data_IF_210130474138
#
_entry.id   IF_210130474138
#
_cell.length_a   1.000
_cell.length_b   1.000
_cell.length_c   1.000
_cell.angle_alpha   90.00
_cell.angle_beta   90.00
_cell.angle_gamma   90.00
#
_symmetry.space_group_name_H-M   'P 1'
#
loop_
_entity.id
_entity.type
_entity.pdbx_description
1 polymer ?
#
# COMPACT_ATOMS: atom_id res chain seq x y z
N UNK A 1 16.80 -7.45 -25.16
CA UNK A 1 16.54 -8.11 -24.03
C UNK A 1 15.18 -8.38 -23.59
N UNK A 2 14.86 -9.68 -22.66
CA UNK A 2 13.93 -10.16 -22.43
C UNK A 2 12.98 -9.36 -21.90
N UNK A 3 11.67 -9.19 -21.88
CA UNK A 3 10.72 -8.30 -20.98
C UNK A 3 10.32 -8.87 -20.06
N UNK A 4 10.47 -8.40 -18.76
CA UNK A 4 9.43 -8.60 -17.64
C UNK A 4 8.12 -8.87 -18.07
N UNK A 5 7.39 -10.32 -17.72
CA UNK A 5 5.91 -10.34 -17.65
C UNK A 5 5.38 -10.29 -16.69
N UNK A 6 4.46 -9.02 -16.72
CA UNK A 6 3.73 -8.20 -15.62
C UNK A 6 2.32 -8.41 -15.96
N UNK A 7 1.62 -9.30 -14.16
CA UNK A 7 0.67 -9.59 -14.59
C UNK A 7 -0.65 -8.88 -13.20
N UNK A 8 -1.77 -8.57 -13.79
CA UNK A 8 -1.92 -7.74 -12.54
C UNK A 8 -3.50 -8.54 -12.30
N UNK A 9 -3.92 -8.08 -11.05
CA UNK A 9 -4.66 -8.68 -9.95
C UNK A 9 -5.30 -7.45 -9.86
N UNK A 10 -6.66 -7.73 -10.12
CA UNK A 10 -7.86 -6.54 -10.37
C UNK A 10 -7.51 -5.38 -11.60
N UNK A 11 -7.73 -5.58 -11.80
CA UNK A 11 -7.01 -4.54 -13.03
C UNK A 11 -8.23 -3.82 -13.59
N UNK A 12 -9.21 -4.16 -12.83
CA UNK A 12 -10.35 -2.86 -13.14
C UNK A 12 -10.69 -2.19 -11.57
N UNK A 13 -9.87 -2.05 -10.75
CA UNK A 13 -10.10 -1.17 -9.73
C UNK A 13 -9.22 -0.05 -10.17
N UNK A 14 -9.07 1.21 -9.58
CA UNK A 14 -8.61 2.47 -9.85
C UNK A 14 -7.10 2.34 -10.16
N UNK A 15 -6.51 1.35 -9.40
CA UNK A 15 -4.92 1.75 -9.29
C UNK A 15 -4.66 0.67 -10.65
N UNK A 16 -5.98 -0.55 -10.60
CA UNK A 16 -5.31 -1.62 -11.75
C UNK A 16 -5.74 -0.47 -13.04
N UNK A 17 -6.61 0.16 -13.42
CA UNK A 17 -6.88 0.99 -14.42
C UNK A 17 -5.51 2.02 -14.52
N UNK A 18 -4.94 2.87 -13.74
CA UNK A 18 -3.76 3.48 -13.36
C UNK A 18 -2.69 2.69 -14.22
N UNK A 19 -2.80 1.46 -13.64
CA UNK A 19 -1.41 0.70 -14.12
C UNK A 19 -1.15 0.27 -15.32
N UNK A 20 -2.44 0.03 -15.65
CA UNK A 20 -2.46 -0.57 -17.65
C UNK A 20 -2.31 0.63 -18.64
N UNK A 21 -2.50 2.25 -17.82
CA UNK A 21 -2.18 2.99 -18.75
C UNK A 21 -1.15 3.20 -18.65
N UNK A 22 -0.32 3.10 -17.39
CA UNK A 22 1.62 3.33 -17.16
C UNK A 22 1.90 2.31 -18.01
N UNK A 23 2.09 1.66 -18.00
CA UNK A 23 3.05 -0.39 -18.16
C UNK A 23 3.43 0.11 -19.83
N UNK A 24 2.48 0.72 -20.67
CA UNK A 24 2.89 1.14 -21.74
C UNK A 24 4.26 1.90 -21.88
N UNK A 25 4.47 2.58 -21.06
CA UNK A 25 5.74 3.82 -21.13
C UNK A 25 6.62 3.36 -20.67
N UNK A 26 6.78 1.66 -20.14
CA UNK A 26 8.02 0.78 -19.96
C UNK A 26 8.31 -0.28 -21.08
N UNK A 27 9.05 -0.08 -21.69
CA UNK A 27 9.93 -0.64 -23.03
C UNK A 27 10.55 -2.30 -22.57
N UNK A 28 10.32 -2.45 -21.05
CA UNK A 28 11.01 -3.22 -20.47
C UNK A 28 10.40 -4.81 -19.97
N UNK A 29 8.86 -3.81 -19.76
CA UNK A 29 7.56 -4.74 -19.24
C UNK A 29 6.75 -4.87 -20.39
N UNK A 30 6.31 -6.02 -20.45
CA UNK A 30 5.52 -6.82 -21.73
C UNK A 30 4.01 -7.24 -19.92
N UNK A 31 3.01 -6.44 -20.20
CA UNK A 31 1.61 -6.98 -19.73
C UNK A 31 1.23 -8.12 -20.09
N UNK A 32 0.85 -9.30 -19.35
CA UNK A 32 0.87 -10.85 -19.79
C UNK A 32 -0.18 -11.87 -19.26
N UNK A 33 -0.91 -11.18 -18.37
CA UNK A 33 -2.41 -11.93 -17.24
C UNK A 33 -3.27 -10.71 -16.15
N UNK A 34 -4.35 -10.68 -16.79
CA UNK A 34 -5.05 -9.85 -16.05
C UNK A 34 -5.95 -11.21 -15.53
N UNK A 35 -5.95 -10.70 -13.77
CA UNK A 35 -7.07 -11.90 -13.15
C UNK A 35 -7.89 -10.47 -12.35
N UNK A 36 -8.94 -11.16 -12.62
CA UNK A 36 -10.24 -10.39 -11.65
C UNK A 36 -10.85 -11.16 -11.20
N UNK A 37 -12.06 -11.06 -9.78
CA UNK A 37 -12.69 -11.37 -9.15
C UNK A 37 -14.25 -12.32 -10.06
N UNK A 38 -14.09 -13.16 -9.85
CA UNK A 38 -14.94 -14.19 -10.48
C UNK A 38 -16.33 -13.98 -11.07
N UNK A 39 -17.18 -12.89 -10.25
CA UNK A 39 -18.35 -12.52 -10.61
C UNK A 39 -17.91 -10.75 -11.18
N UNK A 40 -17.20 -10.59 -11.20
CA UNK A 40 -17.06 -8.88 -12.24
C UNK A 40 -17.39 -9.53 -13.37
N UNK A 41 -17.75 -8.61 -14.27
CA UNK A 41 -18.34 -8.54 -15.65
C UNK A 41 -17.46 -8.69 -16.52
N UNK A 42 -16.42 -8.10 -16.19
CA UNK A 42 -14.55 -7.90 -16.87
C UNK A 42 -14.80 -9.49 -17.27
N UNK A 43 -14.38 -10.83 -16.51
CA UNK A 43 -14.19 -11.52 -16.74
C UNK A 43 -14.92 -12.67 -18.11
N UNK A 44 -13.95 -12.83 -18.95
CA UNK A 44 -13.86 -13.30 -20.38
C UNK A 44 -14.28 -12.45 -21.13
N UNK A 45 -13.65 -10.96 -21.05
CA UNK A 45 -13.52 -10.26 -22.01
C UNK A 45 -12.49 -9.54 -22.17
N UNK A 46 -11.55 -8.86 -23.29
CA UNK A 46 -10.58 -8.72 -23.86
C UNK A 46 -10.29 -6.97 -22.90
N UNK A 47 -9.25 -6.41 -22.44
CA UNK A 47 -8.17 -5.69 -21.59
C UNK A 47 -7.85 -4.87 -22.11
N UNK A 48 -7.06 -4.11 -22.89
CA UNK A 48 -5.11 -4.50 -23.11
C UNK A 48 -4.74 -5.45 -24.07
N UNK A 49 -5.62 -5.73 -24.85
CA UNK A 49 -5.31 -6.61 -25.49
C UNK A 49 -5.25 -8.26 -24.90
N UNK A 50 -5.35 -8.65 -23.40
CA UNK A 50 -5.53 -9.53 -22.78
C UNK A 50 -6.84 -9.74 -22.19
N UNK A 51 -7.17 -11.64 -22.27
CA UNK A 51 -8.46 -12.06 -22.03
C UNK A 51 -8.11 -11.83 -20.33
N UNK A 52 -9.27 -11.15 -20.07
CA UNK A 52 -9.68 -10.89 -18.65
C UNK A 52 -9.73 -12.93 -18.06
N UNK A 53 -9.27 -12.96 -16.64
CA UNK A 53 -9.87 -14.55 -16.30
C UNK A 53 -9.99 -14.27 -14.81
N UNK A 54 -10.17 -15.63 -13.99
CA UNK A 54 -10.07 -15.45 -12.56
C UNK A 54 -9.40 -16.52 -11.99
N UNK A 55 -8.55 -17.09 -12.61
CA UNK A 55 -8.06 -18.12 -12.09
C UNK A 55 -6.49 -17.67 -11.43
N UNK A 56 -6.05 -17.62 -10.09
CA UNK A 56 -4.49 -17.52 -9.85
C UNK A 56 -3.78 -18.36 -10.52
N UNK A 57 -3.68 -19.31 -10.55
CA UNK A 57 -2.68 -20.30 -10.95
C UNK A 57 -2.37 -19.92 -12.40
N UNK A 58 -3.42 -19.53 -12.96
CA UNK A 58 -3.29 -19.38 -14.64
C UNK A 58 -2.07 -17.94 -14.69
N UNK A 59 -2.37 -16.70 -13.27
CA UNK A 59 -1.87 -15.46 -13.48
C UNK A 59 -0.53 -16.09 -12.86
N UNK A 60 -0.24 -16.83 -11.96
CA UNK A 60 1.18 -17.20 -11.25
C UNK A 60 2.29 -17.42 -12.62
N UNK A 61 1.37 -18.78 -12.99
CA UNK A 61 2.42 -19.35 -14.29
C UNK A 61 2.78 -18.12 -15.57
N UNK A 62 2.01 -17.41 -15.78
CA UNK A 62 2.20 -16.19 -16.88
C UNK A 62 2.56 -15.67 -16.66
N UNK A 63 2.81 -14.87 -15.01
CA UNK A 63 3.55 -13.55 -14.79
C UNK A 63 4.58 -13.96 -14.27
N UNK A 64 6.22 -12.79 -14.36
CA UNK A 64 7.32 -12.91 -13.64
C UNK A 64 7.01 -11.78 -12.41
N UNK A 65 6.43 -11.15 -12.22
CA UNK A 65 6.16 -10.07 -11.46
C UNK A 65 4.24 -10.19 -11.54
N UNK A 66 3.71 -10.14 -10.43
CA UNK A 66 2.24 -9.17 -10.04
C UNK A 66 2.24 -8.32 -9.37
N UNK A 67 1.59 -7.46 -10.44
CA UNK A 67 1.12 -6.30 -9.26
C UNK A 67 -0.11 -6.15 -8.48
N UNK A 68 -0.61 -6.64 -7.25
CA UNK A 68 -1.79 -6.34 -6.75
C UNK A 68 -2.23 -5.23 -5.77
N UNK A 69 -3.38 -4.87 -6.16
CA UNK A 69 -4.31 -3.44 -5.43
C UNK A 69 -5.55 -3.94 -5.05
N UNK A 70 -5.89 -5.25 -4.48
CA UNK A 70 -7.28 -5.88 -4.20
C UNK A 70 -7.17 -5.45 -2.96
N UNK A 71 -8.20 -6.71 -2.26
CA UNK A 71 -8.63 -6.74 -0.79
C UNK A 71 -7.59 -7.51 -0.20
N UNK A 72 -7.45 -7.46 1.12
CA UNK A 72 -6.71 -8.48 1.99
C UNK A 72 -7.15 -9.93 1.89
N UNK A 73 -8.22 -10.13 1.64
CA UNK A 73 -9.00 -11.77 1.22
C UNK A 73 -8.41 -12.05 -0.25
N UNK A 74 -8.02 -11.49 -0.89
CA UNK A 74 -7.66 -11.70 -2.25
C UNK A 74 -6.46 -12.05 -2.51
N UNK A 75 -5.54 -11.01 -1.88
CA UNK A 75 -4.05 -11.18 -1.55
C UNK A 75 -3.67 -12.27 -1.00
N UNK A 76 -4.38 -12.97 -0.11
CA UNK A 76 -4.21 -13.73 0.86
C UNK A 76 -4.41 -15.38 0.09
N UNK A 77 -5.20 -15.33 -1.08
CA UNK A 77 -5.72 -16.26 -1.81
C UNK A 77 -4.45 -16.24 -3.11
N UNK A 78 -3.97 -15.21 -3.52
CA UNK A 78 -2.72 -15.58 -4.19
C UNK A 78 -1.67 -15.55 -3.62
N UNK A 79 -1.24 -15.94 -2.52
CA UNK A 79 -0.03 -15.82 -1.66
C UNK A 79 -0.23 -16.94 -1.77
N UNK A 80 -1.06 -17.87 -1.39
CA UNK A 80 -1.45 -19.18 -0.96
C UNK A 80 -1.19 -19.67 -2.19
N UNK A 81 -1.85 -19.45 -3.23
CA UNK A 81 -1.46 -20.10 -4.76
C UNK A 81 0.23 -20.06 -4.93
N UNK A 82 0.73 -19.18 -4.69
CA UNK A 82 1.85 -19.04 -5.33
C UNK A 82 3.14 -19.68 -4.06
N UNK A 83 2.59 -20.07 -3.35
CA UNK A 83 3.14 -21.24 -2.31
C UNK A 83 2.71 -22.51 -3.26
N UNK A 84 1.96 -22.93 -3.44
CA UNK A 84 1.92 -24.35 -4.58
C UNK A 84 2.64 -24.37 -5.60
N UNK A 85 2.57 -22.95 -6.41
CA UNK A 85 3.63 -22.76 -7.61
C UNK A 85 4.78 -22.83 -7.52
N UNK A 86 5.78 -23.82 -8.16
CA UNK A 86 7.15 -24.29 -8.07
C UNK A 86 7.70 -22.91 -9.29
N UNK A 87 6.78 -21.78 -9.28
CA UNK A 87 7.79 -20.76 -10.31
C UNK A 87 7.97 -19.53 -9.24
N UNK A 88 9.05 -18.92 -9.20
CA UNK A 88 9.40 -18.20 -8.39
C UNK A 88 8.68 -16.77 -9.22
N UNK A 89 7.55 -16.60 -8.84
CA UNK A 89 6.83 -15.22 -8.82
C UNK A 89 6.83 -14.27 -8.02
N UNK A 90 7.40 -12.99 -8.50
CA UNK A 90 7.33 -11.89 -7.08
C UNK A 90 5.91 -11.26 -7.23
N UNK A 91 5.81 -10.68 -6.24
CA UNK A 91 4.32 -9.58 -6.05
C UNK A 91 5.06 -8.31 -5.62
N UNK A 92 4.20 -7.34 -6.03
CA UNK A 92 4.36 -5.73 -5.85
C UNK A 92 2.58 -5.85 -5.12
N UNK A 93 2.45 -5.57 -3.96
CA UNK A 93 1.15 -5.60 -3.17
C UNK A 93 1.18 -4.48 -2.70
N UNK A 94 0.14 -3.50 -2.80
CA UNK A 94 -0.26 -2.26 -2.12
C UNK A 94 -1.91 -2.30 -1.37
N UNK A 95 -2.09 -3.62 -1.17
CA UNK A 95 -3.42 -3.93 -0.79
C UNK A 95 -2.95 -3.44 1.07
N UNK A 96 -4.47 -3.01 1.34
CA UNK A 96 -4.23 -2.65 2.76
C UNK A 96 -6.00 -2.85 3.28
N UNK A 97 -5.79 -2.41 4.64
CA UNK A 97 -7.42 -2.91 5.82
C UNK A 97 -7.39 -4.37 6.09
N UNK A 98 -5.86 -4.79 5.96
CA UNK A 98 -5.86 -5.82 6.91
C UNK A 98 -6.41 -6.22 8.34
N UNK A 99 -7.24 -6.88 8.48
CA UNK A 99 -7.71 -7.38 9.97
C UNK A 99 -6.03 -7.57 10.85
N UNK A 100 -6.07 -7.82 11.91
CA UNK A 100 -4.81 -8.47 12.95
C UNK A 100 -4.91 -9.77 12.45
N UNK A 101 -5.89 -10.42 12.40
CA UNK A 101 -5.88 -11.84 11.83
C UNK A 101 -5.05 -12.44 10.70
N UNK A 102 -5.36 -11.72 9.39
CA UNK A 102 -5.24 -11.54 8.10
C UNK A 102 -3.59 -11.07 7.70
N UNK A 103 -3.19 -9.97 8.98
CA UNK A 103 -1.75 -9.26 8.59
C UNK A 103 -1.16 -10.62 9.03
N UNK A 104 -1.29 -11.32 10.42
CA UNK A 104 -0.38 -12.47 10.78
C UNK A 104 -0.49 -13.71 9.62
N UNK A 105 -1.68 -14.30 9.00
CA UNK A 105 -1.84 -15.17 7.83
C UNK A 105 -0.80 -14.61 6.68
N UNK A 106 -1.40 -13.45 6.23
CA UNK A 106 0.00 -13.11 5.11
C UNK A 106 1.23 -12.62 5.69
N UNK A 107 1.89 -12.75 6.73
CA UNK A 107 3.07 -12.36 7.28
C UNK A 107 4.08 -14.09 7.13
N UNK A 108 3.09 -15.32 7.67
CA UNK A 108 3.25 -16.42 8.14
C UNK A 108 3.29 -16.95 6.30
N UNK A 109 2.52 -16.49 5.18
CA UNK A 109 3.10 -16.40 3.88
C UNK A 109 3.93 -16.01 3.25
N UNK A 110 4.25 -15.31 3.23
CA UNK A 110 5.32 -14.37 2.74
C UNK A 110 6.87 -14.70 3.10
N UNK A 111 7.01 -15.71 3.71
CA UNK A 111 8.01 -16.46 4.40
C UNK A 111 8.64 -17.20 2.82
N UNK A 112 9.88 -16.93 2.76
CA UNK A 112 10.40 -17.73 1.24
C UNK A 112 9.93 -17.00 -0.01
N UNK A 113 8.62 -15.96 -0.53
CA UNK A 113 8.12 -15.31 -1.06
C UNK A 113 8.97 -13.81 -1.53
N UNK A 114 9.24 -13.60 -2.94
CA UNK A 114 9.17 -12.60 -3.52
C UNK A 114 8.19 -11.49 -2.96
N UNK A 115 8.10 -11.08 -2.29
CA UNK A 115 7.16 -9.55 -1.85
C UNK A 115 7.77 -8.39 -1.60
N UNK A 116 7.04 -7.35 -2.45
CA UNK A 116 7.29 -6.15 -1.77
C UNK A 116 5.64 -5.86 -1.38
N UNK A 117 5.26 -5.29 0.25
CA UNK A 117 4.36 -4.87 0.34
C UNK A 117 4.66 -3.09 0.70
N UNK A 118 3.90 -2.46 0.23
CA UNK A 118 3.65 -0.94 0.61
C UNK A 118 1.87 -0.20 0.53
N UNK A 119 1.90 0.40 1.62
CA UNK A 119 0.58 0.79 1.76
C UNK A 119 1.24 2.57 0.92
N UNK A 120 2.04 2.99 0.85
CA UNK A 120 1.91 3.79 0.08
C UNK A 120 3.41 4.22 -0.78
N UNK A 121 3.05 4.09 -1.94
CA UNK A 121 4.35 3.95 -3.12
C UNK A 121 4.42 5.44 -3.70
N UNK A 122 3.78 6.16 -3.42
CA UNK A 122 4.01 7.83 -3.42
C UNK A 122 5.41 7.97 -3.20
N UNK A 123 6.19 8.81 -4.84
CA UNK A 123 7.95 8.74 -4.37
C UNK A 123 7.63 10.22 -3.77
N UNK A 124 7.06 11.33 -3.71
CA UNK A 124 6.80 12.47 -2.85
C UNK A 124 6.62 11.99 -1.88
N UNK A 125 5.59 11.08 -0.87
CA UNK A 125 5.46 10.79 0.65
C UNK A 125 7.01 10.44 0.82
N UNK A 126 7.39 9.08 -0.18
CA UNK A 126 8.72 8.14 0.53
C UNK A 126 9.64 9.69 0.99
N UNK A 127 10.22 10.26 -0.02
CA UNK A 127 11.24 11.20 0.00
C UNK A 127 10.46 12.26 1.32
N UNK A 128 9.02 12.71 1.77
CA UNK A 128 9.10 13.36 2.82
C UNK A 128 9.62 13.04 4.26
N UNK A 129 8.75 11.13 4.39
CA UNK A 129 9.58 10.42 5.29
C UNK A 129 10.88 10.65 6.06
N UNK A 130 11.68 10.59 4.66
CA UNK A 130 13.56 10.76 4.71
C UNK A 130 13.66 11.78 5.15
N UNK A 131 13.02 12.82 4.69
CA UNK A 131 12.99 14.50 5.23
C UNK A 131 13.38 14.28 6.68
N UNK A 132 11.54 14.60 7.06
CA UNK A 132 10.73 14.13 8.28
C UNK A 132 12.07 13.11 9.47
N UNK A 133 12.44 12.03 8.79
CA UNK A 133 13.57 11.72 9.53
C UNK A 133 15.02 12.35 10.04
N UNK A 134 15.15 12.96 8.68
CA UNK A 134 16.68 13.48 9.22
C UNK A 134 16.50 14.95 10.09
N UNK A 135 14.89 15.64 9.38
CA UNK A 135 14.94 16.63 10.53
C UNK A 135 14.67 16.92 11.82
N UNK A 136 13.97 15.56 12.23
CA UNK A 136 13.68 14.94 13.54
C UNK A 136 14.39 14.38 13.81
N UNK A 137 15.54 14.20 13.37
CA UNK A 137 16.96 13.96 14.13
C UNK A 137 17.90 15.04 14.63
N UNK A 138 17.59 16.50 14.08
CA UNK A 138 18.49 17.11 14.71
C UNK A 138 17.63 18.73 15.13
N UNK A 139 16.18 18.69 15.00
CA UNK A 139 15.78 19.52 15.90
C UNK A 139 14.65 19.03 16.85
N UNK A 140 14.16 18.00 16.98
CA UNK A 140 13.16 17.00 17.76
C UNK A 140 13.22 17.57 19.14
N UNK A 141 14.58 17.76 19.85
CA UNK A 141 14.59 17.88 21.39
C UNK A 141 13.66 19.78 21.79
N UNK A 142 14.14 20.26 20.56
CA UNK A 142 14.04 21.81 20.86
C UNK A 142 12.62 22.45 19.40
N UNK A 143 11.59 21.42 19.48
CA UNK A 143 10.70 21.51 18.29
C UNK A 143 9.30 20.66 18.89
N UNK A 144 8.14 21.04 19.31
CA UNK A 144 6.90 20.74 19.07
C UNK A 144 6.60 19.73 17.85
N UNK A 145 6.21 18.75 17.29
CA UNK A 145 5.63 18.15 16.38
C UNK A 145 4.33 17.91 15.89
N UNK A 146 3.94 18.21 15.04
CA UNK A 146 1.85 18.38 14.36
C UNK A 146 2.28 17.77 13.57
N UNK A 147 1.85 16.69 13.00
CA UNK A 147 0.73 16.12 11.90
C UNK A 147 -0.89 16.41 11.65
N UNK A 148 -0.85 17.37 10.87
CA UNK A 148 -2.05 18.05 10.55
C UNK A 148 -2.91 17.48 8.70
N UNK A 149 -3.66 16.31 8.85
CA UNK A 149 -4.61 15.44 7.73
C UNK A 149 -5.90 16.09 7.26
N UNK A 150 -6.11 16.44 5.73
CA UNK A 150 -7.48 16.78 5.24
C UNK A 150 -7.59 15.39 4.06
N UNK A 151 -8.78 14.90 4.10
CA UNK A 151 -9.50 13.95 3.62
C UNK A 151 -10.63 14.26 3.26
N UNK A 152 -11.48 13.44 2.36
CA UNK A 152 -12.71 13.39 1.69
C UNK A 152 -14.00 12.71 3.14
N UNK A 153 -14.89 12.46 3.25
CA UNK A 153 -16.11 12.90 4.21
C UNK A 153 -16.38 11.24 4.29
N UNK A 154 -15.68 10.29 3.22
CA UNK A 154 -16.02 8.83 2.72
C UNK A 154 -14.75 7.81 3.77
N UNK A 155 -13.87 9.07 3.66
CA UNK A 155 -12.61 8.16 4.46
C UNK A 155 -12.68 7.85 6.16
N UNK A 156 -12.88 6.36 6.45
CA UNK A 156 -13.31 6.19 7.58
C UNK A 156 -12.22 6.05 8.86
N UNK A 157 -10.69 5.81 8.50
CA UNK A 157 -9.15 5.58 9.07
C UNK A 157 -8.74 7.17 9.45
N UNK A 158 -9.13 7.37 10.88
CA UNK A 158 -8.33 8.62 11.30
C UNK A 158 -7.44 8.27 12.37
N UNK A 159 -5.91 9.02 12.69
CA UNK A 159 -5.47 9.31 11.77
C UNK A 159 -5.41 8.47 10.20
N UNK A 160 -5.18 9.48 9.23
CA UNK A 160 -4.77 8.35 7.76
C UNK A 160 -3.42 7.69 8.24
N UNK A 161 -3.03 6.36 6.83
CA UNK A 161 -2.09 5.37 7.50
C UNK A 161 -0.95 6.37 6.85
N UNK A 162 -0.91 7.44 6.08
CA UNK A 162 0.57 8.08 5.72
C UNK A 162 0.46 8.94 7.04
N UNK A 163 -0.02 9.18 7.84
CA UNK A 163 0.01 10.14 8.63
C UNK A 163 0.28 9.73 10.02
N UNK A 164 0.11 8.30 9.92
CA UNK A 164 1.16 7.49 11.02
C UNK A 164 2.05 7.02 10.79
N UNK A 165 2.13 6.86 8.89
CA UNK A 165 3.29 6.90 8.70
C UNK A 165 4.55 7.59 8.66
N UNK A 166 4.40 8.64 8.83
CA UNK A 166 4.96 9.84 8.59
C UNK A 166 5.47 9.92 10.45
N UNK A 167 4.61 10.09 11.41
CA UNK A 167 5.08 9.63 13.05
C UNK A 167 6.40 8.96 12.99
N UNK A 168 6.06 7.51 12.50
CA UNK A 168 6.70 6.42 12.80
C UNK A 168 8.14 7.09 11.98
N UNK A 169 8.55 7.66 10.90
CA UNK A 169 9.60 8.17 10.38
C UNK A 169 9.87 9.10 11.61
N UNK A 170 9.19 10.30 12.27
CA UNK A 170 9.69 11.23 13.16
C UNK A 170 10.46 10.34 14.16
N UNK A 171 9.95 9.16 14.72
CA UNK A 171 10.39 8.00 15.42
C UNK A 171 11.25 7.17 15.58
N UNK A 172 11.72 7.29 14.27
CA UNK A 172 13.05 6.49 13.32
C UNK A 172 14.15 7.43 13.50
N UNK A 173 13.95 8.95 13.76
CA UNK A 173 15.03 10.01 13.46
C UNK A 173 15.69 10.03 14.98
N UNK A 174 14.68 9.89 15.88
CA UNK A 174 14.63 10.85 17.49
C UNK A 174 15.37 9.83 18.31
N UNK A 175 16.34 10.47 19.03
CA UNK A 175 16.56 9.25 20.53
C UNK A 175 15.66 8.68 21.53
N UNK A 176 14.96 9.57 21.83
CA UNK A 176 13.57 9.33 22.61
C UNK A 176 12.18 9.49 21.86
N UNK A 177 11.70 8.17 21.78
CA UNK A 177 10.34 8.09 20.89
C UNK A 177 9.15 9.05 21.61
N UNK A 178 8.74 9.48 20.92
CA UNK A 178 7.34 10.30 20.97
C UNK A 178 6.00 9.37 20.91
N UNK A 179 5.45 9.49 21.69
CA UNK A 179 4.21 9.04 21.94
C UNK A 179 3.04 9.50 20.71
N UNK A 180 1.80 9.37 20.13
CA UNK A 180 1.37 9.36 19.67
C UNK A 180 0.16 10.32 20.26
N UNK A 181 -0.25 11.58 20.09
CA UNK A 181 -1.11 12.02 20.91
C UNK A 181 -2.69 12.59 19.84
N UNK A 182 -3.99 12.31 20.50
CA UNK A 182 -5.44 12.60 19.48
C UNK A 182 -5.97 14.28 20.69
N UNK A 183 -5.29 14.71 20.39
CA UNK A 183 -6.39 15.73 20.67
C UNK A 183 -7.61 16.13 20.56
N UNK A 184 -8.51 16.13 21.61
CA UNK A 184 -10.08 16.34 21.53
C UNK A 184 -10.00 18.09 21.75
N UNK A 185 -10.41 19.13 20.36
CA UNK A 185 -10.65 20.36 20.86
C UNK A 185 -11.45 20.70 22.17
N UNK A 186 -11.61 19.97 23.15
CA UNK A 186 -12.30 19.62 24.57
C UNK A 186 -11.39 19.76 25.54
N UNK A 187 -10.33 19.73 25.27
CA UNK A 187 -9.02 19.56 27.10
C UNK A 187 -8.28 21.02 26.92
N UNK A 188 -8.80 21.00 27.92
CA UNK A 188 -7.55 22.10 28.36
C UNK A 188 -6.11 21.99 28.79
N UNK A 189 -5.79 20.81 28.13
CA UNK A 189 -4.42 20.54 28.58
C UNK A 189 -3.29 20.94 28.06
N UNK A 190 -2.24 21.19 28.72
CA UNK A 190 -0.92 21.45 27.88
C UNK A 190 -0.37 20.55 27.24
N UNK A 191 0.09 20.67 26.14
CA UNK A 191 1.36 19.99 25.22
C UNK A 191 2.22 19.48 26.16
N UNK A 192 2.46 18.32 25.78
CA UNK A 192 4.19 17.66 26.29
C UNK A 192 4.83 17.29 25.53
N UNK A 193 6.00 17.39 25.70
CA UNK A 193 7.24 17.46 25.28
C UNK A 193 7.80 16.53 23.90
N UNK A 194 7.44 15.38 24.83
CA UNK A 194 7.28 13.99 24.32
C UNK A 194 5.97 13.25 23.38
N UNK A 195 5.07 14.52 22.57
CA UNK A 195 4.16 14.18 22.03
C UNK A 195 3.81 14.69 20.29
N UNK A 196 4.03 13.63 19.62
CA UNK A 196 4.00 13.92 18.25
C UNK A 196 1.54 14.13 18.16
N UNK A 197 1.84 15.32 17.79
CA UNK A 197 -0.25 15.23 17.70
C UNK A 197 -0.73 15.40 16.69
N UNK A 198 -1.75 14.58 16.43
CA UNK A 198 -2.26 14.13 15.11
C UNK A 198 -3.54 15.77 14.98
N UNK A 199 -4.02 16.20 14.22
CA UNK A 199 -5.08 17.07 13.39
C UNK A 199 -5.90 16.64 12.33
N UNK A 200 -6.67 15.56 12.54
CA UNK A 200 -7.35 15.05 11.22
C UNK A 200 -8.82 16.05 10.75
N UNK A 201 -8.72 15.80 9.63
CA UNK A 201 -10.01 16.67 9.25
C UNK A 201 -10.87 15.57 8.22
N UNK A 202 -12.17 15.48 8.17
CA UNK A 202 -13.00 15.17 7.45
C UNK A 202 -13.96 15.60 6.84
N UNK A 203 -14.19 16.03 5.36
CA UNK A 203 -15.22 16.86 5.31
C UNK A 203 -14.95 17.42 3.81
N UNK A 204 -16.24 17.50 2.80
CA UNK A 204 -16.38 17.47 1.83
C UNK A 204 -15.53 16.21 0.33
N UNK A 205 -15.34 16.51 -0.73
CA UNK A 205 -14.61 15.49 -1.73
C UNK A 205 -13.03 15.55 -1.66
N UNK A 206 -12.61 16.38 -1.20
CA UNK A 206 -11.16 16.78 -1.20
C UNK A 206 -10.03 15.23 -1.34
#
# INVERSE_FOLDING_TARGET
MKKIKIGIFGPKGRMGESILEQIKNFSELKLSSLCENKKHSIVGKELAGILVHSDLKKLVNESDVIIDFTIPEATINLLEELRKSKKKTAVVTGTTGFTKSQEKKFLKLCKGLKILQSFNMSLGINILKELVKKTAKIISEESDIEISEIHHNMKRDVPSGTALTLADSVNEGVKVKKKNSYRLQSTNLLRKKNEIVFSSVRGGDV
#
